data_IF_830025409932
#
_entry.id   IF_830025409932
#
_cell.length_a   1.000
_cell.length_b   1.000
_cell.length_c   1.000
_cell.angle_alpha   90.00
_cell.angle_beta   90.00
_cell.angle_gamma   90.00
#
_symmetry.space_group_name_H-M   'P 1'
#
loop_
_entity.id
_entity.type
_entity.pdbx_description
1 polymer ?
#
# COMPACT_ATOMS: atom_id res chain seq x y z
N UNK A 1 8.72 3.18 -5.21
CA UNK A 1 9.39 4.63 -5.29
C UNK A 1 10.70 4.52 -4.04
N UNK A 2 10.25 4.07 -2.57
CA UNK A 2 11.23 3.81 -1.88
C UNK A 2 12.74 3.87 -2.26
N UNK A 3 12.28 2.24 -2.91
CA UNK A 3 13.49 1.06 -2.76
C UNK A 3 14.42 1.51 -4.36
N UNK A 4 13.63 1.98 -4.95
CA UNK A 4 13.88 2.51 -6.35
C UNK A 4 14.99 4.03 -6.13
N UNK A 5 14.32 4.68 -5.16
CA UNK A 5 15.48 5.83 -4.69
C UNK A 5 16.78 5.26 -4.26
N UNK A 6 16.30 4.50 -3.08
CA UNK A 6 17.70 3.57 -2.56
C UNK A 6 18.55 3.07 -3.70
N UNK A 7 18.04 2.11 -4.37
CA UNK A 7 18.59 1.47 -5.62
C UNK A 7 19.69 2.67 -6.39
N UNK A 8 19.07 4.01 -7.10
CA UNK A 8 19.99 5.02 -7.28
C UNK A 8 20.93 5.21 -6.90
N UNK A 9 20.99 4.97 -5.33
CA UNK A 9 22.22 5.45 -4.83
C UNK A 9 23.30 4.10 -4.52
N UNK A 10 23.42 2.97 -4.97
CA UNK A 10 24.13 1.79 -5.14
C UNK A 10 24.96 1.77 -5.53
N UNK A 11 26.03 1.47 -4.82
CA UNK A 11 27.55 1.31 -5.43
C UNK A 11 27.68 0.30 -6.79
N UNK A 12 26.28 -0.80 -6.59
CA UNK A 12 26.68 -1.71 -7.53
C UNK A 12 26.18 -1.12 -9.02
N UNK A 13 26.87 -1.03 -9.98
CA UNK A 13 26.75 -0.11 -11.37
C UNK A 13 25.39 -0.60 -11.92
N UNK A 14 24.94 -1.91 -11.81
CA UNK A 14 23.46 -2.61 -12.70
C UNK A 14 22.55 -2.34 -12.32
N UNK A 15 22.80 -2.13 -10.78
CA UNK A 15 21.10 -2.30 -10.08
C UNK A 15 20.77 -0.71 -10.32
N UNK A 16 21.72 0.54 -10.34
CA UNK A 16 21.93 2.10 -9.78
C UNK A 16 21.91 2.42 -11.59
N UNK A 17 22.20 1.56 -12.80
CA UNK A 17 21.92 1.98 -13.56
C UNK A 17 20.54 1.31 -14.23
N UNK A 18 19.61 0.67 -14.26
CA UNK A 18 18.52 0.18 -14.20
C UNK A 18 17.55 0.96 -13.48
N UNK A 19 17.55 1.49 -12.31
CA UNK A 19 16.56 2.38 -11.50
C UNK A 19 16.45 3.79 -12.45
N UNK A 20 18.19 3.92 -12.79
CA UNK A 20 18.27 5.34 -12.94
C UNK A 20 17.28 5.29 -14.62
N UNK A 21 17.30 4.29 -15.73
CA UNK A 21 16.84 4.49 -16.71
C UNK A 21 15.51 4.09 -16.24
N UNK A 22 14.79 3.52 -15.75
CA UNK A 22 13.28 3.55 -15.27
C UNK A 22 12.87 4.63 -14.88
N UNK A 23 13.41 5.49 -13.97
CA UNK A 23 13.14 6.89 -12.75
C UNK A 23 13.18 7.75 -14.57
N UNK A 24 14.18 7.77 -15.01
CA UNK A 24 14.09 9.00 -15.91
C UNK A 24 12.99 8.94 -17.71
N UNK A 25 12.93 7.44 -17.89
CA UNK A 25 12.23 7.25 -18.60
C UNK A 25 10.14 7.36 -18.35
N UNK A 26 10.41 7.13 -17.17
CA UNK A 26 9.01 7.22 -16.14
C UNK A 26 8.54 8.63 -16.64
N UNK A 27 9.32 9.40 -16.22
CA UNK A 27 9.48 11.08 -15.37
C UNK A 27 8.83 11.86 -16.98
N UNK A 28 10.17 11.18 -18.08
CA UNK A 28 9.72 11.88 -19.58
C UNK A 28 8.53 11.77 -20.54
N UNK A 29 7.93 10.46 -20.10
CA UNK A 29 7.09 9.88 -20.97
C UNK A 29 5.26 10.81 -20.03
N UNK A 30 4.37 11.24 -20.90
CA UNK A 30 3.66 11.95 -20.03
C UNK A 30 2.89 10.48 -19.68
N UNK A 31 2.16 11.22 -18.14
CA UNK A 31 1.27 9.85 -17.98
C UNK A 31 0.18 9.76 -18.75
N UNK A 32 -0.10 10.14 -19.53
CA UNK A 32 -1.34 9.59 -20.33
C UNK A 32 -1.09 8.74 -21.32
N UNK A 33 0.40 8.29 -21.99
CA UNK A 33 0.62 7.47 -22.45
C UNK A 33 1.22 6.73 -21.73
N UNK A 34 1.44 6.48 -20.25
CA UNK A 34 1.30 5.12 -19.73
C UNK A 34 -0.12 4.85 -18.99
N UNK A 35 -1.13 5.28 -19.69
CA UNK A 35 -2.05 5.27 -19.55
C UNK A 35 -2.82 4.12 -20.33
N UNK A 36 -2.39 4.66 -21.51
CA UNK A 36 -3.01 4.02 -22.85
C UNK A 36 -2.13 2.50 -22.82
N UNK A 37 -0.84 2.78 -22.74
CA UNK A 37 0.11 1.79 -22.68
C UNK A 37 -0.54 0.73 -22.35
N UNK A 38 -0.72 0.79 -20.99
CA UNK A 38 -1.20 -0.29 -19.69
C UNK A 38 -2.42 -0.82 -20.32
N UNK A 39 -3.63 0.08 -20.73
CA UNK A 39 -4.77 -0.04 -20.77
C UNK A 39 -4.89 -1.21 -22.44
N UNK A 40 -4.03 -0.89 -23.43
CA UNK A 40 -3.45 -1.10 -24.56
C UNK A 40 -3.05 -3.02 -24.47
N UNK A 41 -2.07 -3.17 -23.36
CA UNK A 41 -1.82 -4.35 -23.07
C UNK A 41 -3.04 -5.18 -22.42
N UNK A 42 -3.73 -4.52 -21.39
CA UNK A 42 -4.77 -5.29 -20.83
C UNK A 42 -5.79 -5.70 -21.79
N UNK A 43 -6.39 -5.13 -23.15
CA UNK A 43 -6.85 -5.90 -23.93
C UNK A 43 -6.64 -6.65 -24.80
N UNK A 44 -5.14 -6.38 -25.21
CA UNK A 44 -4.64 -6.80 -26.58
C UNK A 44 -3.91 -8.29 -25.70
N UNK A 45 -3.42 -8.27 -24.64
CA UNK A 45 -2.89 -9.26 -24.10
C UNK A 45 -3.75 -10.43 -23.50
N UNK A 46 -4.72 -9.75 -22.64
CA UNK A 46 -5.34 -10.79 -21.49
C UNK A 46 -6.61 -11.91 -22.67
N UNK A 47 -7.02 -12.72 -21.99
CA UNK A 47 -7.87 -13.80 -23.13
C UNK A 47 -9.19 -13.48 -22.62
N UNK A 48 -10.22 -13.68 -23.82
CA UNK A 48 -11.25 -13.55 -23.56
C UNK A 48 -12.00 -14.23 -22.16
N UNK A 49 -12.93 -13.73 -22.20
CA UNK A 49 -13.99 -14.12 -20.56
C UNK A 49 -13.77 -16.07 -20.47
N UNK A 50 -14.26 -16.06 -22.13
CA UNK A 50 -14.49 -17.75 -22.55
C UNK A 50 -13.02 -18.92 -21.71
N UNK A 51 -12.26 -17.80 -22.01
CA UNK A 51 -10.94 -18.48 -21.80
C UNK A 51 -10.21 -17.79 -20.89
N UNK A 52 -11.01 -17.40 -19.80
CA UNK A 52 -10.12 -16.39 -18.70
C UNK A 52 -9.12 -17.01 -17.90
N UNK A 53 -7.99 -16.66 -17.55
CA UNK A 53 -7.05 -17.08 -16.92
C UNK A 53 -8.24 -17.10 -15.32
N UNK A 54 -8.26 -18.41 -14.85
CA UNK A 54 -8.51 -18.56 -13.14
C UNK A 54 -7.37 -18.36 -12.22
N UNK A 55 -7.82 -18.05 -10.97
CA UNK A 55 -7.22 -17.97 -9.85
C UNK A 55 -8.06 -18.35 -8.80
N UNK A 56 -7.55 -19.76 -8.59
CA UNK A 56 -8.23 -20.46 -7.21
C UNK A 56 -9.52 -20.23 -7.27
N UNK A 57 -10.62 -21.02 -8.50
CA UNK A 57 -12.06 -20.98 -8.81
C UNK A 57 -12.59 -19.40 -8.73
N UNK A 58 -12.65 -18.72 -8.21
CA UNK A 58 -13.21 -17.86 -7.64
C UNK A 58 -12.78 -16.17 -8.31
N UNK A 59 -11.74 -16.37 -8.52
CA UNK A 59 -11.60 -14.87 -9.52
C UNK A 59 -11.07 -15.43 -11.05
N UNK A 60 -11.36 -14.36 -11.76
CA UNK A 60 -11.06 -14.60 -13.16
C UNK A 60 -10.36 -13.16 -13.87
N UNK A 61 -9.23 -13.46 -14.73
CA UNK A 61 -8.55 -12.29 -15.41
C UNK A 61 -9.01 -12.17 -16.49
N UNK A 62 -9.55 -11.16 -17.19
CA UNK A 62 -9.55 -11.02 -18.79
C UNK A 62 -9.42 -9.65 -19.31
N UNK A 63 -9.75 -10.05 -20.57
CA UNK A 63 -9.32 -8.45 -21.45
C UNK A 63 -10.05 -7.58 -21.21
N UNK A 64 -11.66 -8.08 -20.55
CA UNK A 64 -12.84 -6.99 -20.13
C UNK A 64 -12.54 -6.51 -18.62
N UNK A 65 -11.34 -7.02 -17.96
CA UNK A 65 -11.09 -6.84 -16.74
C UNK A 65 -10.68 -8.10 -15.66
N UNK A 66 -10.78 -7.26 -14.19
CA UNK A 66 -10.61 -8.56 -13.03
C UNK A 66 -11.79 -8.62 -12.33
N UNK A 67 -12.27 -9.88 -12.18
CA UNK A 67 -13.86 -10.57 -11.33
C UNK A 67 -13.09 -10.77 -10.23
N UNK A 68 -13.48 -10.54 -9.09
CA UNK A 68 -13.43 -10.98 -7.50
C UNK A 68 -14.37 -11.24 -6.78
N UNK A 69 -14.92 -12.60 -5.96
CA UNK A 69 -15.49 -12.30 -4.97
C UNK A 69 -15.84 -10.92 -4.48
N UNK A 70 -17.76 -10.74 -4.51
CA UNK A 70 -17.53 -9.71 -3.64
C UNK A 70 -18.67 -10.22 -2.29
N UNK A 71 -18.34 -9.29 -1.29
CA UNK A 71 -18.65 -9.90 -0.02
C UNK A 71 -20.11 -8.92 -0.05
N UNK A 72 -20.97 -9.79 0.16
CA UNK A 72 -22.96 -9.77 0.37
C UNK A 72 -22.68 -9.45 2.19
N UNK A 73 -23.10 -8.27 3.00
CA UNK A 73 -23.68 -8.27 3.89
C UNK A 73 -25.08 -9.14 3.73
N UNK A 74 -25.20 -9.96 5.34
CA UNK A 74 -26.64 -10.95 5.59
C UNK A 74 -27.21 -10.05 6.46
N UNK A 75 -28.67 -10.53 6.64
CA UNK A 75 -28.84 -10.33 8.11
C UNK A 75 -28.47 -10.48 9.36
N UNK A 76 -28.00 -9.53 10.50
CA UNK A 76 -27.04 -9.71 11.61
C UNK A 76 -25.74 -8.45 11.40
N UNK A 77 -25.42 -8.46 9.93
CA UNK A 77 -24.44 -7.38 9.60
C UNK A 77 -24.43 -6.26 10.77
N UNK A 78 -25.58 -5.86 11.00
CA UNK A 78 -25.62 -4.77 12.18
C UNK A 78 -24.88 -4.63 13.52
N UNK A 79 -24.87 -6.00 13.94
CA UNK A 79 -23.90 -6.10 15.35
C UNK A 79 -22.49 -5.54 14.60
N UNK A 80 -22.02 -6.15 13.66
CA UNK A 80 -20.77 -5.66 13.05
C UNK A 80 -20.45 -3.93 13.38
N UNK A 81 -20.94 -3.56 12.66
CA UNK A 81 -21.30 -2.10 12.71
C UNK A 81 -21.38 -1.24 13.95
N UNK A 82 -22.72 -1.89 14.43
CA UNK A 82 -22.63 -1.38 16.28
C UNK A 82 -20.75 -1.71 17.06
N UNK A 83 -20.33 -3.07 16.99
CA UNK A 83 -19.52 -3.04 17.64
C UNK A 83 -18.21 -2.33 16.96
N UNK A 84 -18.17 -2.12 15.74
CA UNK A 84 -17.11 -1.17 15.04
C UNK A 84 -17.07 0.27 16.12
N UNK A 85 -18.57 0.82 15.62
CA UNK A 85 -18.78 2.12 16.49
C UNK A 85 -18.53 2.25 17.56
N UNK A 86 -18.89 1.77 18.49
CA UNK A 86 -18.42 1.44 19.91
C UNK A 86 -17.03 1.03 19.98
N UNK A 87 -15.92 0.14 19.53
CA UNK A 87 -14.43 0.08 19.23
C UNK A 87 -13.90 1.53 19.15
N UNK A 88 -13.80 2.82 18.35
CA UNK A 88 -13.89 3.49 17.85
C UNK A 88 -13.68 4.15 18.58
N UNK A 89 -15.28 4.84 19.49
CA UNK A 89 -15.72 5.46 20.48
C UNK A 89 -14.32 5.50 21.28
N UNK A 90 -14.84 3.78 21.80
CA UNK A 90 -13.69 3.12 23.20
C UNK A 90 -12.20 4.06 22.92
N UNK A 91 -11.49 3.48 21.59
CA UNK A 91 -10.43 3.99 21.32
C UNK A 91 -9.37 5.69 21.19
N UNK A 92 -10.90 6.39 20.68
CA UNK A 92 -10.90 8.05 21.10
C UNK A 92 -10.68 8.43 22.62
N UNK A 93 -11.54 7.62 23.21
CA UNK A 93 -11.94 8.06 24.80
C UNK A 93 -10.37 7.54 25.53
N UNK A 94 -10.20 6.12 25.02
CA UNK A 94 -8.64 5.54 26.07
C UNK A 94 -7.72 6.58 25.33
N UNK A 95 -7.70 6.62 23.88
CA UNK A 95 -6.46 7.92 23.69
C UNK A 95 -6.35 9.00 25.00
N UNK A 96 -7.62 9.91 25.05
CA UNK A 96 -7.65 10.81 25.46
C UNK A 96 -7.21 10.57 27.46
N UNK A 97 -7.91 9.92 27.97
CA UNK A 97 -7.64 9.55 28.96
C UNK A 97 -5.90 8.86 28.83
N UNK A 98 -5.55 8.54 28.42
CA UNK A 98 -4.22 8.18 28.67
C UNK A 98 -2.92 9.04 28.67
N UNK A 99 -3.28 10.32 27.33
CA UNK A 99 -2.64 11.36 27.36
C UNK A 99 -2.72 12.23 28.70
N UNK A 100 -3.96 12.15 29.10
CA UNK A 100 -4.72 13.12 30.42
C UNK A 100 -3.63 12.62 31.55
N UNK A 101 -3.62 10.81 31.51
CA UNK A 101 -2.81 10.24 32.82
C UNK A 101 -1.06 10.39 32.42
N UNK A 102 -0.76 10.31 31.46
CA UNK A 102 0.67 10.57 30.83
C UNK A 102 0.97 12.18 31.73
N UNK A 103 0.53 13.12 31.18
CA UNK A 103 0.70 14.14 31.98
C UNK A 103 0.54 14.47 33.07
N UNK A 104 -0.03 13.63 34.04
CA UNK A 104 0.21 13.79 35.24
C UNK A 104 1.00 12.76 36.09
N UNK A 105 1.47 11.50 35.43
CA UNK A 105 2.25 10.64 36.37
C UNK A 105 3.20 10.06 35.55
N UNK A 106 3.59 10.55 34.20
CA UNK A 106 4.86 10.43 33.49
C UNK A 106 5.14 8.93 32.91
N UNK A 107 3.53 8.12 33.05
CA UNK A 107 3.55 6.71 32.91
C UNK A 107 3.07 6.69 31.52
N UNK A 108 3.74 6.11 30.39
CA UNK A 108 3.18 5.84 29.17
C UNK A 108 2.48 4.81 28.81
N UNK A 109 1.70 4.23 28.33
CA UNK A 109 0.47 3.01 27.64
C UNK A 109 0.82 2.90 25.94
N UNK A 110 1.12 1.62 25.73
CA UNK A 110 0.80 1.41 24.43
C UNK A 110 -0.20 1.57 23.75
N UNK A 111 -0.63 3.05 23.86
CA UNK A 111 -1.88 3.42 23.17
C UNK A 111 -2.28 2.31 21.91
N UNK A 112 -1.79 2.42 20.80
CA UNK A 112 -1.56 2.28 19.48
C UNK A 112 -1.92 0.70 19.26
N UNK A 113 -1.03 -0.09 20.69
CA UNK A 113 -1.56 -1.42 20.43
C UNK A 113 -3.11 -1.88 20.75
N UNK A 114 -3.07 -1.36 21.98
CA UNK A 114 -4.49 -1.76 22.57
C UNK A 114 -5.64 -1.05 21.75
N UNK A 115 -5.13 0.28 21.20
CA UNK A 115 -6.23 0.71 20.42
C UNK A 115 -6.47 -0.15 19.14
N UNK A 116 -5.77 -0.59 18.18
CA UNK A 116 -5.12 -1.58 17.03
C UNK A 116 -6.39 -3.18 17.81
N UNK A 117 -5.88 -3.43 18.62
CA UNK A 117 -6.17 -4.71 19.12
C UNK A 117 -8.03 -4.33 19.35
N UNK A 118 -8.45 -3.21 19.86
CA UNK A 118 -9.77 -3.08 20.31
C UNK A 118 -10.51 -2.97 18.84
N UNK A 119 -9.95 -2.12 18.21
CA UNK A 119 -10.81 -1.72 16.58
C UNK A 119 -10.61 -3.24 15.93
N UNK A 120 -9.71 -4.14 15.95
CA UNK A 120 -9.77 -5.41 15.38
C UNK A 120 -10.82 -6.37 16.33
N UNK A 121 -10.35 -6.53 17.38
CA UNK A 121 -11.00 -7.91 18.12
C UNK A 121 -12.75 -7.76 17.96
N UNK A 122 -13.36 -6.48 18.36
CA UNK A 122 -14.55 -5.93 18.84
C UNK A 122 -15.63 -6.46 17.62
N UNK A 123 -15.03 -5.76 16.35
CA UNK A 123 -15.92 -5.96 15.50
C UNK A 123 -15.64 -8.02 15.02
N UNK A 124 -14.38 -8.36 15.17
CA UNK A 124 -14.63 -9.81 14.69
C UNK A 124 -15.36 -10.48 15.86
N UNK A 125 -15.56 -10.36 17.40
CA UNK A 125 -16.13 -10.86 18.38
C UNK A 125 -17.57 -10.69 17.41
N UNK A 126 -18.30 -9.37 17.07
CA UNK A 126 -19.24 -9.30 16.43
C UNK A 126 -20.00 -10.38 15.34
N UNK A 127 -18.86 -10.39 14.88
CA UNK A 127 -19.08 -11.48 13.35
C UNK A 127 -19.40 -12.60 13.96
N UNK A 128 -17.96 -13.30 14.22
CA UNK A 128 -18.40 -14.70 15.78
C UNK A 128 -19.06 -15.17 16.33
N UNK A 129 -20.54 -14.08 17.26
CA UNK A 129 -21.39 -14.13 17.25
C UNK A 129 -22.89 -14.37 16.39
N UNK A 130 -22.66 -13.85 15.29
CA UNK A 130 -23.52 -14.06 13.94
C UNK A 130 -23.15 -14.97 13.40
N UNK A 131 -22.46 -16.03 13.52
CA UNK A 131 -21.82 -16.84 12.69
C UNK A 131 -21.33 -16.35 11.18
N UNK A 132 -20.83 -15.43 11.41
CA UNK A 132 -20.11 -14.59 9.88
C UNK A 132 -21.22 -14.34 9.42
N UNK A 133 -22.11 -13.51 9.02
CA UNK A 133 -23.10 -12.88 8.47
C UNK A 133 -22.77 -12.21 7.04
N UNK A 134 -21.90 -12.55 6.18
CA UNK A 134 -20.97 -12.64 5.47
C UNK A 134 -20.73 -13.41 4.22
N UNK A 135 -21.95 -13.50 2.97
CA UNK A 135 -21.73 -14.36 1.56
C UNK A 135 -21.02 -13.86 0.49
N UNK A 136 -20.35 -14.41 0.23
CA UNK A 136 -19.75 -13.95 -1.26
C UNK A 136 -20.31 -14.77 -2.38
N UNK A 137 -20.48 -13.79 -3.23
CA UNK A 137 -21.05 -13.65 -4.76
C UNK A 137 -19.99 -13.91 -5.47
N UNK A 138 -19.70 -15.41 -5.81
CA UNK A 138 -18.61 -15.76 -6.84
C UNK A 138 -18.78 -14.96 -8.43
N UNK A 139 -17.88 -14.70 -9.12
CA UNK A 139 -18.74 -14.51 -10.58
C UNK A 139 -18.50 -15.82 -11.15
N UNK A 140 -19.48 -15.90 -12.11
CA UNK A 140 -20.41 -16.93 -12.92
C UNK A 140 -20.13 -16.30 -14.25
N UNK A 141 -19.75 -17.48 -15.38
CA UNK A 141 -19.29 -16.94 -16.99
C UNK A 141 -20.66 -17.37 -17.18
N UNK A 142 -21.37 -16.55 -17.69
CA UNK A 142 -23.41 -16.58 -18.03
C UNK A 142 -22.93 -15.95 -19.97
N UNK A 143 -22.65 -16.24 -20.65
CA UNK A 143 -23.10 -16.01 -21.80
C UNK A 143 -21.62 -15.68 -22.16
N UNK A 144 -21.26 -14.51 -22.83
CA UNK A 144 -20.45 -13.73 -23.22
C UNK A 144 -19.03 -12.94 -22.20
N UNK A 145 -19.52 -12.56 -20.79
CA UNK A 145 -18.82 -12.54 -19.86
C UNK A 145 -19.43 -12.82 -18.56
N UNK A 146 -18.57 -12.46 -17.64
CA UNK A 146 -19.21 -12.46 -15.99
C UNK A 146 -19.84 -11.82 -15.34
N UNK A 147 -20.72 -12.42 -14.51
CA UNK A 147 -21.66 -11.56 -13.66
C UNK A 147 -21.92 -11.93 -12.48
N UNK A 148 -22.00 -11.30 -11.45
CA UNK A 148 -21.79 -11.79 -10.03
C UNK A 148 -20.61 -10.95 -9.70
N UNK A 149 -19.77 -10.96 -8.61
CA UNK A 149 -18.88 -10.75 -7.78
C UNK A 149 -18.71 -9.02 -7.99
N UNK A 150 -17.27 -8.87 -7.78
CA UNK A 150 -16.96 -7.73 -7.84
C UNK A 150 -16.25 -7.27 -9.82
N UNK A 151 -16.16 -6.44 -10.10
CA UNK A 151 -16.03 -6.16 -11.38
C UNK A 151 -15.18 -5.04 -11.43
N UNK A 152 -13.66 -5.24 -11.45
CA UNK A 152 -12.40 -4.18 -11.78
C UNK A 152 -12.30 -3.75 -13.42
N UNK A 153 -12.77 -2.99 -13.93
CA UNK A 153 -12.82 -2.62 -15.31
C UNK A 153 -11.21 -2.59 -15.69
N UNK A 154 -10.67 -3.22 -17.62
CA UNK A 154 -9.49 -2.77 -17.46
C UNK A 154 -8.78 -1.20 -17.71
N UNK A 155 -9.72 -0.35 -17.55
CA UNK A 155 -9.68 1.25 -17.56
C UNK A 155 -9.21 1.36 -16.40
N UNK A 156 -10.13 1.12 -15.26
CA UNK A 156 -9.56 0.83 -13.53
C UNK A 156 -7.55 0.38 -13.34
N UNK A 157 -7.75 -0.61 -13.27
CA UNK A 157 -6.71 -1.32 -13.43
C UNK A 157 -5.74 -0.63 -14.55
N UNK A 158 -5.73 -0.21 -15.67
CA UNK A 158 -4.73 0.40 -16.05
C UNK A 158 -4.27 1.84 -15.44
N UNK A 159 -5.26 2.84 -15.60
CA UNK A 159 -5.20 3.69 -14.52
C UNK A 159 -3.91 3.55 -12.90
N UNK A 160 -4.56 2.61 -12.67
CA UNK A 160 -4.06 2.37 -11.37
C UNK A 160 -2.62 1.82 -11.44
N UNK A 161 -2.66 0.99 -12.40
CA UNK A 161 -0.95 0.46 -13.07
C UNK A 161 -0.32 1.60 -13.17
N UNK A 162 -0.78 2.67 -14.17
CA UNK A 162 -0.05 3.26 -14.91
C UNK A 162 0.17 4.68 -13.93
N UNK A 163 -0.74 5.12 -12.64
CA UNK A 163 -0.35 5.81 -11.24
C UNK A 163 0.78 5.42 -10.56
N UNK A 164 1.01 4.17 -10.48
CA UNK A 164 1.27 3.41 -9.66
C UNK A 164 2.91 3.43 -10.09
N UNK A 165 3.38 3.18 -11.19
CA UNK A 165 4.33 3.42 -11.56
C UNK A 165 4.81 4.53 -11.93
N UNK A 166 4.07 5.14 -12.21
CA UNK A 166 4.34 6.82 -12.01
C UNK A 166 4.79 7.43 -10.94
N UNK A 167 4.17 7.72 -10.23
CA UNK A 167 4.31 7.94 -9.03
C UNK A 167 5.78 7.35 -8.54
N UNK A 168 5.69 6.14 -8.50
CA UNK A 168 6.84 5.70 -7.92
C UNK A 168 8.41 6.24 -8.52
N UNK A 169 8.10 6.91 -9.49
CA UNK A 169 9.45 6.93 -10.21
C UNK A 169 9.67 8.94 -9.54
N UNK A 170 8.69 9.32 -9.10
CA UNK A 170 9.04 10.61 -8.40
C UNK A 170 8.92 10.44 -6.85
N UNK A 171 8.87 9.58 -6.69
CA UNK A 171 9.17 9.22 -4.85
C UNK A 171 10.64 8.93 -4.59
N UNK A 172 10.89 8.08 -5.94
CA UNK A 172 12.33 7.19 -6.38
C UNK A 172 13.13 8.65 -6.13
N UNK A 173 12.93 9.80 -6.91
CA UNK A 173 13.77 10.82 -6.93
C UNK A 173 13.61 12.08 -6.01
N UNK A 174 12.27 11.94 -5.26
CA UNK A 174 12.81 13.10 -3.53
C UNK A 174 13.46 12.08 -2.72
N UNK A 175 13.83 10.77 -2.93
CA UNK A 175 14.04 9.81 -1.71
C UNK A 175 15.83 10.35 -2.22
N UNK A 176 16.13 9.65 -3.58
CA UNK A 176 17.52 9.94 -3.68
C UNK A 176 17.84 11.54 -3.34
N UNK A 177 17.08 12.41 -3.62
CA UNK A 177 17.22 14.37 -3.47
C UNK A 177 17.27 14.46 -1.93
N UNK A 178 16.64 13.63 -1.30
CA UNK A 178 16.47 13.85 0.13
C UNK A 178 17.63 13.01 1.27
N UNK A 179 18.21 12.25 0.32
CA UNK A 179 19.60 11.30 0.96
C UNK A 179 20.81 12.33 0.58
N UNK A 180 20.72 12.68 -0.81
CA UNK A 180 21.72 13.47 -0.98
C UNK A 180 21.95 15.32 -0.71
N UNK A 181 20.60 15.35 0.06
CA UNK A 181 21.09 16.59 0.44
C UNK A 181 21.00 16.64 2.19
N UNK A 182 22.05 15.35 2.69
CA UNK A 182 22.38 15.59 4.00
C UNK A 182 23.09 15.96 3.31
N UNK A 183 24.29 16.84 4.87
CA UNK A 183 25.70 17.02 4.36
C UNK A 183 26.46 16.28 4.65
N UNK A 184 27.64 16.38 3.71
CA UNK A 184 28.83 15.24 3.59
C UNK A 184 29.88 15.08 5.08
N UNK A 185 29.63 16.03 6.06
CA UNK A 185 30.16 16.19 7.25
C UNK A 185 29.79 15.36 7.88
N UNK A 186 28.38 15.09 7.95
CA UNK A 186 27.52 14.02 8.68
C UNK A 186 28.15 12.64 8.88
N UNK A 187 28.39 11.93 7.63
CA UNK A 187 29.00 11.27 6.66
C UNK A 187 30.05 10.86 7.70
N UNK A 188 31.13 12.12 6.86
CA UNK A 188 32.84 12.11 7.63
C UNK A 188 32.74 11.45 9.10
N UNK A 189 31.98 12.63 9.86
CA UNK A 189 32.09 12.48 11.23
C UNK A 189 31.56 11.43 11.94
N UNK A 190 30.26 10.49 11.48
CA UNK A 190 29.80 9.51 11.88
C UNK A 190 30.99 7.96 11.41
N UNK A 191 31.69 8.50 10.07
CA UNK A 191 33.43 7.14 10.08
C UNK A 191 33.74 7.65 10.55
N UNK A 192 34.56 8.91 11.19
CA UNK A 192 35.20 8.64 11.88
C UNK A 192 35.53 8.59 13.31
N UNK A 193 34.21 8.47 13.81
CA UNK A 193 33.47 7.53 14.93
C UNK A 193 33.58 5.94 15.00
N UNK A 194 33.95 5.14 13.73
CA UNK A 194 33.95 3.94 13.33
C UNK A 194 32.79 3.64 13.59
N UNK A 195 31.86 4.27 12.46
CA UNK A 195 30.56 3.44 12.51
C UNK A 195 31.03 2.85 11.00
N UNK A 196 30.14 1.86 10.50
CA UNK A 196 30.60 1.01 9.69
C UNK A 196 29.31 1.81 8.43
N UNK A 197 29.64 1.68 7.40
CA UNK A 197 28.53 2.24 6.37
C UNK A 197 27.14 2.00 6.33
N UNK A 198 26.72 0.66 6.61
CA UNK A 198 25.13 -0.09 6.64
C UNK A 198 25.14 1.27 8.41
N UNK A 199 26.01 0.97 9.18
CA UNK A 199 25.16 1.76 9.94
C UNK A 199 25.02 3.37 10.31
N UNK A 200 25.33 3.86 9.41
CA UNK A 200 26.09 5.85 9.00
C UNK A 200 24.52 5.85 8.42
N UNK A 201 24.31 4.60 7.32
CA UNK A 201 23.22 4.99 6.50
C UNK A 201 22.02 5.01 7.59
N UNK A 202 21.73 3.83 8.22
CA UNK A 202 20.32 3.73 9.01
C UNK A 202 19.89 4.53 10.36
N UNK A 203 21.22 5.16 10.94
CA UNK A 203 21.30 5.98 12.00
C UNK A 203 21.67 7.39 11.83
N UNK A 204 23.12 7.45 11.18
CA UNK A 204 22.38 9.60 11.17
C UNK A 204 21.72 9.73 9.70
N UNK A 205 22.41 9.31 8.64
CA UNK A 205 21.59 9.73 7.25
C UNK A 205 20.20 9.64 7.08
N UNK A 206 19.46 8.12 6.88
CA UNK A 206 18.25 7.80 6.81
C UNK A 206 17.26 8.78 7.54
N UNK A 207 17.40 8.96 9.10
CA UNK A 207 16.85 9.49 9.99
C UNK A 207 16.65 10.99 10.13
N UNK A 208 17.83 11.49 9.41
CA UNK A 208 17.83 13.09 8.76
C UNK A 208 16.89 13.50 7.50
N UNK A 209 17.94 12.33 6.59
CA UNK A 209 16.69 12.31 5.13
C UNK A 209 15.27 12.16 5.05
N UNK A 210 14.87 11.72 6.40
CA UNK A 210 12.88 10.97 6.13
C UNK A 210 12.30 13.03 6.47
N UNK A 211 13.15 13.78 7.20
CA UNK A 211 12.68 15.11 7.47
C UNK A 211 12.55 15.88 6.29
N UNK A 212 13.01 15.62 5.30
CA UNK A 212 13.15 16.31 4.25
C UNK A 212 12.67 15.49 3.04
N UNK A 213 12.29 14.54 3.24
CA UNK A 213 11.49 13.74 2.38
C UNK A 213 10.13 13.74 2.32
N UNK A 214 9.45 13.31 4.26
CA UNK A 214 8.57 14.30 4.51
C UNK A 214 8.46 15.20 5.22
N UNK A 215 8.15 16.58 4.35
CA UNK A 215 8.15 17.56 5.57
C UNK A 215 6.97 18.06 6.85
#
# INVERSE_FOLDING_TARGET
GLFLGVLRLSKNWLANRIAYWYVEFTRNVPILLHILLWHGIIINTLPHPKQAIDIFDVSYLTNRGFYIPKPIAESGIELFYLFTVIAIIFAVLFSRYSKKRQELTGKQFPVFWINLMVIIVFPCIALAFNNFPISFSIPELKGFNFRGGLHLSPELIALTFALAIYTAAFIAEIVRAGILAIHKGQREAAESIGLKPDRVMNLVILPQARRVIIP
#
